data_IF_249406285316
#
_entry.id   IF_249406285316
#
_cell.length_a   1.000
_cell.length_b   1.000
_cell.length_c   1.000
_cell.angle_alpha   90.00
_cell.angle_beta   90.00
_cell.angle_gamma   90.00
#
_symmetry.space_group_name_H-M   'P 1'
#
loop_
_entity.id
_entity.type
_entity.pdbx_description
1 polymer ?
#
# COMPACT_ATOMS: atom_id res chain seq x y z
N UNK A 1 0.26 -3.08 26.29
CA UNK A 1 1.02 -1.83 24.78
C UNK A 1 0.33 -1.54 24.11
N UNK A 2 0.49 -0.98 22.81
CA UNK A 2 0.27 -0.53 22.19
C UNK A 2 -0.71 -1.99 21.22
N UNK A 3 0.51 -3.23 21.14
CA UNK A 3 -0.30 -4.56 20.63
C UNK A 3 -1.50 -4.70 21.19
N UNK A 4 -1.85 -4.80 22.97
CA UNK A 4 -2.92 -4.95 23.59
C UNK A 4 -3.98 -3.96 23.55
N UNK A 5 -3.49 -2.85 23.32
CA UNK A 5 -4.70 -1.90 22.98
C UNK A 5 -5.20 -1.21 21.85
N UNK A 6 -4.24 -1.70 20.57
CA UNK A 6 -4.53 -2.03 19.64
C UNK A 6 -5.20 -3.54 19.30
N UNK A 7 -5.27 -4.32 19.76
CA UNK A 7 -6.20 -5.60 19.83
C UNK A 7 -7.81 -5.60 21.07
N UNK A 8 -7.82 -4.72 21.84
CA UNK A 8 -8.74 -4.22 22.20
C UNK A 8 -9.76 -3.04 21.90
N UNK A 9 -8.76 -2.47 21.04
CA UNK A 9 -9.22 -1.03 20.24
C UNK A 9 -10.48 -2.42 18.99
N UNK A 10 -9.50 -3.08 18.45
CA UNK A 10 -10.14 -3.85 17.16
C UNK A 10 -11.03 -5.20 17.57
N UNK A 11 -11.16 -5.60 19.21
CA UNK A 11 -11.90 -6.63 19.79
C UNK A 11 -13.33 -6.23 19.50
N UNK A 12 -13.76 -6.14 18.31
CA UNK A 12 -15.37 -6.37 18.01
C UNK A 12 -15.50 -4.92 16.52
N UNK A 13 -14.35 -4.46 16.42
CA UNK A 13 -14.72 -3.62 15.30
C UNK A 13 -14.17 -3.34 13.94
N UNK A 14 -13.11 -4.32 13.54
CA UNK A 14 -12.45 -4.81 12.50
C UNK A 14 -12.32 -6.00 12.08
N UNK A 15 -13.29 -6.36 11.02
CA UNK A 15 -12.77 -8.20 10.58
C UNK A 15 -11.78 -8.99 10.29
N UNK A 16 -10.70 -9.69 10.80
CA UNK A 16 -9.29 -10.35 10.78
C UNK A 16 -8.84 -9.76 9.12
N UNK A 17 -10.11 -10.14 8.15
CA UNK A 17 -9.79 -10.22 7.06
C UNK A 17 -9.42 -8.88 6.44
N UNK A 18 -9.42 -7.44 7.06
CA UNK A 18 -9.47 -6.49 6.50
C UNK A 18 -7.49 -6.09 7.34
N UNK A 19 -7.17 -6.67 8.02
CA UNK A 19 -5.87 -6.27 8.74
C UNK A 19 -5.16 -6.05 8.27
N UNK A 20 -5.16 -6.93 6.50
CA UNK A 20 -3.73 -5.94 5.69
C UNK A 20 -4.23 -4.97 5.04
N UNK A 21 -5.46 -4.83 4.96
CA UNK A 21 -5.53 -3.41 3.94
C UNK A 21 -5.53 -2.23 4.76
N UNK A 22 -6.27 -2.60 6.20
CA UNK A 22 -6.04 -1.73 7.02
C UNK A 22 -4.24 -1.48 7.44
N UNK A 23 -3.24 -2.24 7.51
CA UNK A 23 -2.08 -1.68 7.48
C UNK A 23 -1.44 -1.32 6.51
N UNK A 24 -1.55 -1.72 5.29
CA UNK A 24 -1.06 -1.16 4.04
C UNK A 24 -1.86 0.25 4.42
N UNK A 25 -3.18 0.84 4.48
CA UNK A 25 -3.29 2.06 4.50
C UNK A 25 -2.69 3.11 5.62
N UNK A 26 -2.76 2.42 6.89
CA UNK A 26 -1.50 3.20 7.69
C UNK A 26 -0.30 3.68 7.08
N UNK A 27 0.49 2.38 6.53
CA UNK A 27 1.98 2.63 6.17
C UNK A 27 1.47 4.06 5.04
N UNK A 28 0.82 3.84 4.29
CA UNK A 28 0.08 4.89 3.22
C UNK A 28 0.49 6.51 3.79
N UNK A 29 -0.08 6.33 4.74
CA UNK A 29 -0.27 7.77 5.57
C UNK A 29 0.98 7.84 6.06
N UNK A 30 1.65 7.19 6.94
CA UNK A 30 2.34 7.44 7.76
C UNK A 30 3.97 8.29 6.48
N UNK A 31 4.12 6.80 5.43
CA UNK A 31 5.17 6.86 4.78
C UNK A 31 4.66 8.62 3.97
N UNK A 32 3.43 8.91 3.55
CA UNK A 32 3.51 9.90 3.01
C UNK A 32 3.46 10.95 3.35
N UNK A 33 3.23 11.31 4.89
CA UNK A 33 3.79 12.48 5.72
C UNK A 33 5.09 12.62 5.96
N UNK A 34 5.39 11.14 6.33
CA UNK A 34 7.42 11.32 6.68
C UNK A 34 8.40 11.25 5.41
N UNK A 35 7.38 10.94 4.45
CA UNK A 35 8.60 10.60 3.19
C UNK A 35 9.57 10.08 3.17
N UNK A 36 9.44 8.65 4.15
CA UNK A 36 10.27 7.55 4.40
C UNK A 36 10.09 6.63 4.49
N UNK A 37 10.32 5.21 3.46
CA UNK A 37 9.92 3.51 3.55
C UNK A 37 10.73 3.26 4.73
N UNK A 38 11.74 3.13 5.18
CA UNK A 38 12.56 1.95 6.20
C UNK A 38 12.24 3.04 7.43
N UNK A 39 11.64 4.03 7.86
CA UNK A 39 11.43 4.73 9.02
C UNK A 39 9.81 4.01 9.67
N UNK A 40 9.26 4.01 8.44
CA UNK A 40 7.61 3.43 8.71
C UNK A 40 7.61 2.00 8.40
N UNK A 41 8.80 1.16 7.72
CA UNK A 41 8.88 -0.20 7.91
C UNK A 41 9.12 -0.42 9.90
N UNK A 42 10.31 0.60 10.31
CA UNK A 42 10.82 0.35 11.50
C UNK A 42 9.89 0.81 12.26
N UNK A 43 8.55 1.39 12.15
CA UNK A 43 7.52 1.91 12.98
C UNK A 43 6.34 0.47 12.89
N UNK A 44 6.42 0.46 11.76
CA UNK A 44 4.47 -0.95 11.55
C UNK A 44 5.21 -2.15 11.64
N UNK A 45 6.38 -2.54 11.06
CA UNK A 45 6.29 -3.98 11.43
C UNK A 45 6.59 -4.54 12.84
N UNK A 46 7.37 -4.13 14.23
CA UNK A 46 6.83 -4.61 15.17
C UNK A 46 5.47 -4.09 16.06
N UNK A 47 4.40 -3.43 15.55
CA UNK A 47 3.32 -4.01 15.68
C UNK A 47 2.44 -5.09 14.81
N UNK A 48 2.80 -5.18 13.39
CA UNK A 48 2.06 -5.52 12.77
C UNK A 48 2.32 -7.08 13.04
N UNK A 49 3.41 -7.68 13.25
CA UNK A 49 3.72 -9.09 13.38
C UNK A 49 2.99 -9.66 14.58
N UNK A 50 3.39 -8.77 15.70
CA UNK A 50 2.60 -9.62 17.48
C UNK A 50 0.50 -9.70 16.51
N UNK A 51 0.36 -8.60 16.24
CA UNK A 51 -0.98 -8.45 16.18
C UNK A 51 -1.73 -9.58 14.94
N UNK A 52 -0.60 -9.91 14.12
CA UNK A 52 -1.03 -10.80 13.00
C UNK A 52 -1.02 -12.37 13.64
N UNK A 53 0.21 -12.49 14.63
CA UNK A 53 0.25 -13.61 15.43
C UNK A 53 -0.83 -14.11 16.10
N UNK A 54 -1.56 -13.00 16.78
CA UNK A 54 -2.81 -12.97 17.83
C UNK A 54 -4.37 -13.32 16.78
N UNK A 55 -4.00 -12.77 15.61
CA UNK A 55 -5.60 -12.64 14.46
C UNK A 55 -5.38 -14.18 13.77
N UNK A 56 -4.24 -14.70 13.55
CA UNK A 56 -4.19 -15.41 12.76
C UNK A 56 -3.05 -16.45 12.75
N UNK A 57 -2.91 -16.96 14.30
CA UNK A 57 -1.18 -17.58 14.16
C UNK A 57 -0.91 -18.86 13.48
N UNK A 58 -1.49 -19.55 12.65
CA UNK A 58 -1.09 -20.83 11.65
C UNK A 58 -1.56 -20.41 10.21
N UNK A 59 -1.50 -19.13 9.90
CA UNK A 59 -2.00 -18.62 8.90
C UNK A 59 -0.42 -17.65 7.80
N UNK A 60 0.01 -18.76 7.15
CA UNK A 60 0.81 -17.84 6.90
C UNK A 60 0.48 -17.13 5.40
N UNK A 61 -0.73 -17.16 5.10
CA UNK A 61 -1.29 -16.18 4.28
C UNK A 61 -1.38 -14.71 4.69
N UNK A 62 -1.87 -15.15 6.27
CA UNK A 62 -2.34 -13.54 6.70
C UNK A 62 -0.98 -12.76 6.59
N UNK A 63 0.20 -14.00 7.32
CA UNK A 63 1.66 -13.16 7.38
C UNK A 63 2.34 -12.37 6.67
N UNK A 64 1.68 -13.39 5.41
CA UNK A 64 2.62 -12.78 4.40
C UNK A 64 1.66 -11.17 3.79
N UNK A 65 0.81 -11.30 3.61
CA UNK A 65 -0.18 -10.20 3.75
C UNK A 65 0.60 -8.81 4.52
N UNK A 66 0.19 -9.34 5.43
CA UNK A 66 0.36 -8.19 6.32
C UNK A 66 1.80 -7.47 6.45
N UNK A 67 3.02 -8.22 6.01
CA UNK A 67 4.41 -7.93 5.75
C UNK A 67 4.04 -7.17 4.44
N UNK A 68 3.67 -7.87 3.53
CA UNK A 68 3.73 -6.94 2.14
C UNK A 68 3.05 -5.87 2.11
N UNK A 69 2.01 -5.51 2.87
CA UNK A 69 1.13 -4.34 3.37
C UNK A 69 2.06 -3.62 3.78
N UNK A 70 3.03 -3.60 4.97
CA UNK A 70 3.76 -2.65 5.52
C UNK A 70 4.55 -2.34 4.57
N UNK A 71 5.42 -3.54 3.52
CA UNK A 71 6.48 -3.09 2.29
C UNK A 71 5.67 -2.51 1.51
N UNK A 72 4.45 -2.44 0.97
CA UNK A 72 3.40 -1.62 -0.10
C UNK A 72 3.07 -0.25 0.32
N UNK A 73 3.02 -0.16 1.63
CA UNK A 73 2.38 0.75 2.49
C UNK A 73 3.45 2.25 2.74
N UNK A 74 4.57 1.77 2.78
CA UNK A 74 5.78 2.27 3.20
C UNK A 74 6.75 2.70 1.90
N UNK A 75 6.98 2.07 0.94
CA UNK A 75 7.15 2.50 -0.59
C UNK A 75 6.13 3.34 -1.40
N UNK A 76 4.97 3.57 -1.06
CA UNK A 76 4.03 4.56 -1.58
C UNK A 76 4.61 6.17 -1.21
N UNK A 77 4.96 6.41 0.20
CA UNK A 77 5.03 7.34 0.40
C UNK A 77 6.77 7.72 0.01
N UNK A 78 7.72 7.21 -0.28
CA UNK A 78 9.03 7.37 -1.07
C UNK A 78 8.90 7.73 -2.14
N UNK A 79 7.25 7.10 -2.93
CA UNK A 79 7.36 7.06 -4.43
C UNK A 79 7.14 8.56 -5.03
N UNK A 80 5.91 8.91 -3.91
CA UNK A 80 5.04 9.97 -4.34
C UNK A 80 5.08 11.47 -3.22
N UNK A 81 5.59 10.84 -2.22
CA UNK A 81 5.94 11.95 -1.06
C UNK A 81 6.75 13.49 -1.30
N UNK A 82 6.09 14.73 -1.40
CA UNK A 82 6.96 15.76 -2.12
C UNK A 82 8.49 15.99 -0.88
N UNK A 83 8.36 15.37 0.30
CA UNK A 83 9.11 15.06 1.42
C UNK A 83 10.51 14.03 1.17
N UNK A 84 10.53 13.01 0.26
CA UNK A 84 11.13 11.88 0.43
C UNK A 84 12.03 12.58 -1.02
N UNK A 85 13.31 11.76 -0.23
CA UNK A 85 14.67 12.17 -0.62
C UNK A 85 14.92 11.30 -1.86
N UNK A 86 14.04 10.20 -2.43
CA UNK A 86 13.90 10.20 -3.40
C UNK A 86 13.24 10.33 -4.85
N UNK A 87 12.44 11.00 -4.29
CA UNK A 87 11.49 12.46 -4.74
C UNK A 87 12.45 13.61 -5.44
N UNK A 88 13.02 13.98 -3.93
CA UNK A 88 14.19 15.18 -4.69
C UNK A 88 15.33 14.83 -5.47
N UNK A 89 16.08 13.39 -5.14
CA UNK A 89 16.99 13.37 -5.99
C UNK A 89 16.47 13.34 -7.77
N UNK A 90 15.34 12.72 -8.08
CA UNK A 90 14.28 12.07 -8.99
C UNK A 90 14.59 13.44 -9.45
N UNK A 91 14.10 14.41 -8.76
CA UNK A 91 13.51 16.02 -9.48
C UNK A 91 14.24 16.56 -9.66
N UNK A 92 15.66 16.65 -9.12
CA UNK A 92 16.84 17.13 -9.46
C UNK A 92 17.63 16.47 -10.69
N UNK A 93 17.19 15.17 -10.94
CA UNK A 93 18.07 14.50 -11.82
C UNK A 93 17.40 15.01 -13.06
N UNK A 94 15.52 14.98 -13.23
CA UNK A 94 15.22 15.32 -14.08
C UNK A 94 14.83 16.95 -14.58
N UNK A 95 15.58 17.93 -13.74
CA UNK A 95 15.57 19.36 -13.94
C UNK A 95 14.08 19.83 -13.77
N UNK A 96 13.23 19.28 -12.72
CA UNK A 96 11.98 19.98 -12.10
C UNK A 96 11.86 20.26 -10.77
N UNK A 97 11.03 20.74 -10.55
CA UNK A 97 10.57 21.16 -8.69
C UNK A 97 10.04 19.38 -8.33
N UNK A 98 10.66 19.35 -6.93
CA UNK A 98 10.14 18.23 -6.23
C UNK A 98 8.57 18.38 -6.34
N UNK A 99 8.04 19.30 -6.52
CA UNK A 99 6.55 19.69 -6.31
C UNK A 99 5.47 19.32 -7.41
N UNK A 100 6.64 19.47 -8.91
CA UNK A 100 5.91 18.98 -9.97
C UNK A 100 6.42 17.75 -10.22
N UNK A 101 7.37 16.75 -9.81
CA UNK A 101 7.30 15.30 -9.52
C UNK A 101 6.60 15.09 -9.11
N UNK A 102 5.76 15.36 -8.01
CA UNK A 102 4.89 14.76 -6.77
C UNK A 102 3.57 14.65 -7.75
N UNK A 103 3.19 15.67 -8.16
CA UNK A 103 2.21 16.02 -8.69
C UNK A 103 1.69 15.46 -9.83
N UNK A 104 2.91 14.79 -10.95
CA UNK A 104 2.75 13.94 -12.38
C UNK A 104 2.73 12.53 -11.36
N UNK A 105 3.58 12.43 -10.02
CA UNK A 105 3.58 10.70 -9.76
C UNK A 105 2.24 10.34 -8.79
N UNK A 106 1.36 11.37 -8.66
CA UNK A 106 0.64 10.89 -7.33
C UNK A 106 -0.98 10.45 -8.27
N UNK A 107 -1.22 10.81 -9.08
CA UNK A 107 -2.18 9.91 -9.70
C UNK A 107 -2.22 8.26 -10.27
N UNK A 108 -0.43 8.08 -10.60
CA UNK A 108 -0.36 7.01 -11.09
C UNK A 108 0.00 6.12 -9.63
N UNK A 109 0.49 6.53 -8.50
CA UNK A 109 0.71 5.97 -7.05
C UNK A 109 -0.73 5.78 -6.74
N UNK A 110 -1.47 6.78 -6.35
CA UNK A 110 -3.09 6.48 -5.81
C UNK A 110 -3.56 5.41 -7.08
N UNK A 111 -3.51 5.32 -8.23
CA UNK A 111 -3.90 4.12 -8.84
C UNK A 111 -3.58 2.83 -8.79
N UNK A 112 -2.27 2.72 -8.46
CA UNK A 112 -1.19 1.69 -7.53
C UNK A 112 -1.64 1.38 -6.49
N UNK A 113 -1.97 2.53 -5.43
CA UNK A 113 -2.58 1.58 -4.43
C UNK A 113 -3.81 1.42 -4.19
N UNK A 114 -4.65 1.89 -4.85
CA UNK A 114 -6.63 1.61 -4.72
C UNK A 114 -6.30 -0.19 -5.35
N UNK A 115 -5.39 -0.32 -6.68
CA UNK A 115 -5.44 -1.72 -6.86
C UNK A 115 -5.08 -2.90 -5.78
N UNK A 116 -3.72 -2.33 -5.20
CA UNK A 116 -2.78 -3.00 -4.43
C UNK A 116 -4.02 -3.32 -3.10
N UNK A 117 -4.93 -2.23 -2.59
CA UNK A 117 -6.00 -2.24 -1.61
C UNK A 117 -6.94 -3.05 -1.79
N UNK A 118 -7.60 -2.97 -3.27
CA UNK A 118 -8.81 -3.73 -3.51
C UNK A 118 -8.75 -5.25 -4.29
N UNK A 119 -7.23 -5.58 -4.89
CA UNK A 119 -7.32 -6.44 -5.49
C UNK A 119 -6.25 -7.58 -5.21
N UNK A 120 -5.49 -6.42 -4.35
CA UNK A 120 -4.40 -7.00 -3.51
C UNK A 120 -5.08 -7.60 -2.16
N UNK A 121 -4.47 -6.61 -1.30
CA UNK A 121 -5.11 -6.57 -0.06
C UNK A 121 -6.34 -7.40 1.00
N UNK A 122 -7.20 -6.88 0.41
CA UNK A 122 -8.71 -6.94 0.77
C UNK A 122 -8.71 -8.62 0.52
N UNK A 123 -8.51 -9.41 -0.94
CA UNK A 123 -9.03 -10.54 -1.43
C UNK A 123 -8.21 -11.48 -0.39
N UNK A 124 -6.32 -11.01 -0.09
CA UNK A 124 -5.27 -11.96 0.33
C UNK A 124 -5.83 -12.29 1.62
N UNK A 125 -6.51 -10.86 2.85
CA UNK A 125 -7.28 -11.25 3.98
C UNK A 125 -8.05 -12.09 4.29
N UNK A 126 -8.93 -12.22 3.05
CA UNK A 126 -9.55 -13.01 3.02
C UNK A 126 -9.48 -14.69 2.35
N UNK A 127 -8.26 -15.10 2.57
CA UNK A 127 -7.44 -15.92 2.38
C UNK A 127 -7.16 -16.43 0.47
N UNK A 128 -7.44 -15.52 0.05
CA UNK A 128 -7.20 -16.17 -1.61
C UNK A 128 -5.65 -15.75 -1.72
N UNK A 129 -5.26 -16.54 -2.86
CA UNK A 129 -3.75 -17.03 -3.34
C UNK A 129 -3.14 -16.10 -3.45
N UNK A 130 -1.59 -15.20 -2.55
CA UNK A 130 -1.11 -14.16 -3.22
C UNK A 130 -1.15 -14.26 -4.65
N UNK A 131 -0.33 -15.29 -4.98
CA UNK A 131 -0.39 -14.94 -6.88
C UNK A 131 -1.43 -14.93 -7.62
N UNK A 132 -2.77 -15.39 -7.30
CA UNK A 132 -3.83 -14.97 -7.72
C UNK A 132 -3.93 -13.27 -7.92
N UNK A 133 -3.78 -12.85 -6.49
CA UNK A 133 -4.55 -11.60 -6.44
C UNK A 133 -2.84 -10.59 -7.35
N UNK A 134 -1.65 -11.03 -7.33
CA UNK A 134 -0.55 -10.84 -8.27
C UNK A 134 -1.03 -10.79 -9.42
N UNK A 135 -1.33 -11.85 -10.25
CA UNK A 135 -2.18 -11.52 -11.26
C UNK A 135 -3.11 -10.98 -12.14
N UNK A 136 -3.93 -10.74 -11.11
CA UNK A 136 -4.88 -10.02 -11.15
C UNK A 136 -4.49 -8.70 -11.28
N UNK A 137 -4.09 -8.30 -10.22
CA UNK A 137 -3.99 -6.69 -10.09
C UNK A 137 -2.91 -5.86 -11.11
N UNK A 138 -1.63 -7.36 -11.91
CA UNK A 138 -1.08 -6.23 -13.25
C UNK A 138 -1.80 -6.53 -14.09
N UNK A 139 -2.85 -7.65 -14.37
CA UNK A 139 -3.98 -7.26 -15.52
C UNK A 139 -4.75 -6.03 -15.36
N UNK A 140 -5.07 -5.83 -14.34
CA UNK A 140 -5.84 -4.41 -14.42
C UNK A 140 -5.19 -3.41 -14.35
N UNK A 141 -4.04 -3.33 -13.93
CA UNK A 141 -3.02 -2.43 -13.99
C UNK A 141 -2.77 -1.98 -15.60
N UNK A 142 -2.48 -2.90 -16.36
CA UNK A 142 -1.80 -3.00 -18.05
C UNK A 142 -3.09 -2.84 -18.75
N UNK A 143 -4.51 -2.88 -18.08
CA UNK A 143 -5.27 -2.61 -19.05
C UNK A 143 -5.74 -0.96 -18.93
N UNK A 144 -5.31 0.06 -17.76
CA UNK A 144 -5.45 1.23 -17.77
C UNK A 144 -5.73 2.21 -18.76
N UNK A 145 -4.00 1.91 -19.25
CA UNK A 145 -3.86 2.66 -20.67
C UNK A 145 -5.02 2.07 -21.85
N UNK A 146 -5.31 1.32 -22.20
CA UNK A 146 -6.54 0.45 -23.29
C UNK A 146 -7.80 1.36 -23.10
N UNK A 147 -8.23 0.91 -21.83
CA UNK A 147 -9.54 2.01 -21.44
C UNK A 147 -9.72 3.31 -21.75
N UNK A 148 -8.13 3.87 -21.18
CA UNK A 148 -8.12 5.15 -21.40
C UNK A 148 -8.28 6.04 -22.86
N UNK A 149 -7.76 4.82 -23.89
CA UNK A 149 -7.07 5.33 -24.95
C UNK A 149 -8.79 5.00 -25.91
N UNK A 150 -9.73 4.13 -25.37
CA UNK A 150 -10.99 3.57 -26.08
C UNK A 150 -11.66 4.76 -25.28
N UNK A 151 -11.61 5.03 -24.05
CA UNK A 151 -12.82 6.13 -24.14
C UNK A 151 -12.13 7.77 -24.70
N UNK A 152 -11.40 7.65 -24.83
CA UNK A 152 -10.63 9.14 -25.91
C UNK A 152 -11.05 9.17 -27.40
N UNK A 153 -11.16 7.79 -27.71
CA UNK A 153 -11.28 7.58 -29.24
C UNK A 153 -12.59 8.15 -29.51
N UNK A 154 -13.50 7.95 -28.68
CA UNK A 154 -15.15 7.76 -29.20
C UNK A 154 -15.60 9.57 -28.64
N UNK A 155 -14.48 10.41 -28.45
CA UNK A 155 -15.46 11.63 -27.77
C UNK A 155 -13.94 12.53 -28.69
N UNK A 156 -13.59 12.26 -29.70
CA UNK A 156 -13.13 12.97 -30.90
C UNK A 156 -13.59 12.82 -32.30
#
# INVERSE_FOLDING_TARGET
GAASFLSQALNGSLPPALFPVSVFLLGVLISFTTGTSWGTMGVLMPLTIPVCLSLAPDSNTMMASAIAAVFSGAVFGDHCSPMSDTTIVSAVACEISPYDHFRTQLPYALLAASVAALAGFIPMGLGLSPWLCLIVGTFILLSVPWIRNKFFSISG
#
